data_IF_300233620454
#
_entry.id   IF_300233620454
#
_cell.length_a   1.000
_cell.length_b   1.000
_cell.length_c   1.000
_cell.angle_alpha   90.00
_cell.angle_beta   90.00
_cell.angle_gamma   90.00
#
_symmetry.space_group_name_H-M   'P 1'
#
loop_
_entity.id
_entity.type
_entity.pdbx_description
1 polymer ?
#
# COMPACT_ATOMS: atom_id res chain seq x y z
N UNK A 1 5.17 -3.53 17.62
CA UNK A 1 5.10 -4.03 16.17
C UNK A 1 6.09 -4.67 15.15
N UNK A 2 6.01 -5.56 15.02
CA UNK A 2 6.71 -6.34 14.81
C UNK A 2 7.43 -6.19 13.02
N UNK A 3 8.69 -5.98 12.76
CA UNK A 3 9.47 -5.98 11.38
C UNK A 3 9.97 -7.32 10.73
N UNK A 4 9.42 -7.79 9.71
CA UNK A 4 9.04 -9.15 9.15
C UNK A 4 10.30 -8.94 7.98
N UNK A 5 10.78 -10.37 8.11
CA UNK A 5 11.62 -10.55 6.54
C UNK A 5 11.07 -10.51 5.16
N UNK A 6 9.95 -11.34 5.05
CA UNK A 6 9.43 -11.25 3.76
C UNK A 6 8.97 -9.54 2.94
N UNK A 7 9.16 -8.76 3.90
CA UNK A 7 8.68 -7.37 3.64
C UNK A 7 9.77 -6.32 3.10
N UNK A 8 10.92 -6.82 3.83
CA UNK A 8 12.24 -6.37 3.45
C UNK A 8 12.76 -6.75 2.23
N UNK A 9 12.45 -8.42 1.78
CA UNK A 9 12.78 -8.76 0.50
C UNK A 9 11.77 -7.67 -0.54
N UNK A 10 10.48 -7.60 -0.47
CA UNK A 10 9.58 -6.40 -1.58
C UNK A 10 10.23 -5.07 -1.20
N UNK A 11 10.66 -4.51 -0.36
CA UNK A 11 10.61 -3.41 -0.24
C UNK A 11 12.26 -2.88 -0.82
N UNK A 12 13.11 -4.08 -0.60
CA UNK A 12 14.26 -3.91 -1.68
C UNK A 12 13.93 -4.75 -2.97
N UNK A 13 13.35 -5.37 -3.65
CA UNK A 13 13.10 -5.69 -5.00
C UNK A 13 12.47 -4.26 -5.48
N UNK A 14 11.65 -3.29 -4.73
CA UNK A 14 10.99 -2.23 -5.46
C UNK A 14 12.57 -1.05 -5.30
N UNK A 15 13.22 -1.06 -4.53
CA UNK A 15 14.15 -0.43 -4.22
C UNK A 15 15.25 -0.56 -5.67
N UNK A 16 15.27 -1.99 -5.52
CA UNK A 16 16.48 -2.61 -7.11
C UNK A 16 15.72 -2.01 -8.37
N UNK A 17 14.55 -2.34 -8.47
CA UNK A 17 13.52 -2.08 -9.56
C UNK A 17 13.73 -0.50 -9.94
N UNK A 18 13.63 0.51 -8.98
CA UNK A 18 13.75 1.83 -9.28
C UNK A 18 15.36 2.39 -9.72
N UNK A 19 16.16 1.73 -9.13
CA UNK A 19 17.49 1.68 -9.82
C UNK A 19 17.90 1.30 -11.28
N UNK A 20 17.01 -0.12 -11.33
CA UNK A 20 18.00 -0.84 -12.37
C UNK A 20 17.10 -0.17 -13.94
N UNK A 21 16.04 0.05 -13.72
CA UNK A 21 15.12 0.84 -15.08
C UNK A 21 14.22 2.56 -14.54
N UNK A 22 15.10 3.32 -15.84
CA UNK A 22 14.38 4.63 -15.60
C UNK A 22 12.68 4.12 -16.06
N UNK A 23 12.16 3.04 -15.77
CA UNK A 23 10.56 2.59 -16.00
C UNK A 23 9.94 2.86 -14.90
N UNK A 24 8.32 3.22 -15.10
CA UNK A 24 7.45 2.60 -13.97
C UNK A 24 7.78 4.28 -13.57
N UNK A 25 6.37 4.82 -12.78
CA UNK A 25 5.63 5.82 -12.75
C UNK A 25 6.86 6.49 -11.06
N UNK A 26 7.22 5.85 -10.16
CA UNK A 26 7.53 6.58 -9.28
C UNK A 26 9.40 6.39 -10.01
N UNK A 27 10.04 5.64 -10.49
CA UNK A 27 11.16 6.04 -11.05
C UNK A 27 11.29 7.15 -11.73
N UNK A 28 10.12 7.56 -12.69
CA UNK A 28 10.28 8.80 -13.50
C UNK A 28 10.26 9.88 -12.72
N UNK A 29 9.05 9.76 -11.67
CA UNK A 29 9.00 10.88 -10.64
C UNK A 29 10.37 11.09 -10.17
N UNK A 30 10.93 10.40 -9.16
CA UNK A 30 11.90 10.50 -8.70
C UNK A 30 13.29 10.85 -9.45
N UNK A 31 13.96 10.35 -10.61
CA UNK A 31 14.31 10.91 -11.38
C UNK A 31 14.84 12.35 -11.83
N UNK A 32 13.23 12.79 -11.53
CA UNK A 32 13.12 14.05 -12.69
C UNK A 32 13.61 15.31 -11.17
N UNK A 33 12.65 14.78 -10.50
CA UNK A 33 12.33 15.56 -8.89
C UNK A 33 13.41 15.33 -8.09
N UNK A 34 13.74 16.17 -7.29
CA UNK A 34 14.56 15.64 -6.42
C UNK A 34 14.15 14.92 -5.04
N UNK A 35 13.36 14.29 -5.92
CA UNK A 35 12.21 13.58 -4.43
C UNK A 35 12.85 11.83 -4.23
N UNK A 36 13.45 11.48 -3.06
CA UNK A 36 13.70 10.11 -2.73
C UNK A 36 12.22 9.40 -2.10
N UNK A 37 12.76 8.43 -2.96
CA UNK A 37 11.15 7.19 -2.08
C UNK A 37 11.83 6.59 -0.73
N UNK A 38 10.66 6.53 0.18
CA UNK A 38 10.88 6.66 1.05
C UNK A 38 10.70 5.05 2.17
N UNK A 39 11.61 4.26 1.24
CA UNK A 39 11.13 2.79 1.26
C UNK A 39 11.89 2.36 2.95
N UNK A 40 12.74 2.52 3.74
CA UNK A 40 12.37 2.87 5.21
C UNK A 40 11.59 3.04 5.76
N UNK A 41 10.98 3.86 5.61
CA UNK A 41 10.03 4.25 6.74
C UNK A 41 8.21 4.36 6.25
N UNK A 42 8.36 2.77 5.97
CA UNK A 42 6.62 2.14 5.40
C UNK A 42 6.86 1.14 6.38
N UNK A 43 5.09 1.06 6.62
CA UNK A 43 4.98 0.16 7.82
C UNK A 43 3.70 -0.77 6.92
N UNK A 44 3.43 -2.12 7.97
CA UNK A 44 2.29 -2.92 7.46
C UNK A 44 0.72 -2.46 8.10
N UNK A 45 -0.28 -2.35 7.67
CA UNK A 45 -1.48 -2.09 8.07
C UNK A 45 -2.51 -3.05 8.37
N UNK A 46 -1.83 -4.13 7.71
CA UNK A 46 -2.53 -5.58 8.08
C UNK A 46 -1.92 -6.56 6.82
N UNK A 47 -2.00 -7.86 7.33
CA UNK A 47 -1.35 -9.64 6.91
C UNK A 47 -2.62 -10.40 6.26
N UNK A 48 -3.18 -10.53 5.31
CA UNK A 48 -4.16 -11.31 4.85
C UNK A 48 -3.35 -12.50 4.09
N UNK A 49 -3.86 -14.18 4.65
CA UNK A 49 -3.63 -14.98 4.17
C UNK A 49 -4.59 -15.10 2.53
N UNK A 50 -5.66 -14.69 2.45
CA UNK A 50 -6.83 -14.67 1.59
C UNK A 50 -6.48 -13.54 0.93
N UNK A 51 -6.94 -13.68 -1.01
CA UNK A 51 -6.92 -12.24 -1.29
C UNK A 51 -7.83 -11.88 -1.41
N UNK A 52 -9.25 -12.34 -0.90
CA UNK A 52 -10.97 -11.66 -0.91
C UNK A 52 -10.14 -10.98 0.41
N UNK A 53 -9.86 -10.43 1.51
CA UNK A 53 -9.55 -9.93 2.57
C UNK A 53 -8.56 -8.97 2.43
N UNK A 54 -8.07 -9.62 1.76
CA UNK A 54 -6.26 -8.48 1.46
C UNK A 54 -7.04 -7.23 0.42
N UNK A 55 -8.04 -7.67 -0.29
CA UNK A 55 -8.64 -6.66 -1.42
C UNK A 55 -9.54 -5.94 -0.43
N UNK A 56 -10.31 -6.62 0.43
CA UNK A 56 -11.14 -5.78 0.53
C UNK A 56 -10.84 -4.56 1.87
N UNK A 57 -9.86 -4.86 2.83
CA UNK A 57 -8.88 -4.18 3.30
C UNK A 57 -8.06 -3.15 2.75
N UNK A 58 -7.66 -3.50 1.51
CA UNK A 58 -6.59 -2.49 0.77
C UNK A 58 -7.70 -1.03 0.02
N UNK A 59 -9.19 -1.85 -0.17
CA UNK A 59 -9.83 -0.78 -1.05
C UNK A 59 -10.17 0.11 0.38
N UNK A 60 -10.72 -0.33 1.54
CA UNK A 60 -11.06 0.21 2.56
C UNK A 60 -9.96 1.31 3.16
N UNK A 61 -8.38 1.16 3.39
CA UNK A 61 -7.45 1.77 3.59
C UNK A 61 -7.10 3.06 2.70
N UNK A 62 -7.31 2.51 0.87
CA UNK A 62 -7.18 3.39 0.04
C UNK A 62 -8.35 4.90 0.01
N UNK A 63 -9.70 4.31 0.32
CA UNK A 63 -10.93 4.68 0.43
C UNK A 63 -10.59 5.89 1.91
N UNK A 64 -10.58 4.96 3.11
CA UNK A 64 -9.97 5.93 4.62
C UNK A 64 -8.77 7.45 4.44
N UNK A 65 -8.09 7.11 3.34
CA UNK A 65 -6.83 7.89 3.58
C UNK A 65 -6.68 8.61 2.20
N UNK A 66 -7.85 8.68 1.46
CA UNK A 66 -7.81 9.65 0.15
C UNK A 66 -6.49 9.44 -0.44
N UNK A 67 -6.10 10.77 -1.38
CA UNK A 67 -5.35 10.94 -1.67
C UNK A 67 -3.86 10.19 -1.59
N UNK A 68 -3.57 9.72 -0.10
CA UNK A 68 -2.01 9.55 0.76
C UNK A 68 -2.34 7.77 -0.17
N UNK A 69 -2.71 7.17 -0.21
CA UNK A 69 -2.83 5.65 -0.79
C UNK A 69 -2.98 5.85 -2.66
N UNK A 70 -2.30 6.25 -3.80
CA UNK A 70 -2.57 6.17 -4.88
C UNK A 70 -2.25 4.56 -5.38
N UNK A 71 -3.03 3.67 -5.58
CA UNK A 71 -2.92 2.70 -6.07
C UNK A 71 -4.39 2.63 -6.94
N UNK A 72 -4.43 1.99 -7.79
CA UNK A 72 -5.44 1.75 -8.88
C UNK A 72 -6.37 0.68 -8.05
N UNK A 73 -7.41 1.09 -7.54
CA UNK A 73 -8.13 -0.14 -6.73
C UNK A 73 -9.38 -0.50 -8.07
N UNK A 74 -9.01 -2.01 -8.51
CA UNK A 74 -10.07 -2.63 -9.17
C UNK A 74 -10.89 -2.91 -8.07
N UNK A 75 -11.63 -2.42 -7.16
CA UNK A 75 -12.69 -2.24 -6.35
C UNK A 75 -13.30 -1.48 -5.87
N UNK A 76 -14.17 -0.49 -6.35
CA UNK A 76 -14.78 0.39 -4.93
C UNK A 76 -15.72 -0.14 -4.60
N UNK A 77 -15.57 0.07 -3.00
CA UNK A 77 -16.68 -0.63 -1.56
C UNK A 77 -17.30 0.32 -1.69
N UNK A 78 -19.09 -0.07 -1.64
CA UNK A 78 -20.15 0.35 -1.20
C UNK A 78 -20.21 0.97 -0.35
N UNK A 79 -20.90 2.27 0.49
CA UNK A 79 -20.86 2.96 1.52
C UNK A 79 -21.32 2.08 2.86
N UNK A 80 -21.91 0.87 2.44
CA UNK A 80 -22.63 -0.08 3.64
C UNK A 80 -20.95 -1.03 4.02
N UNK A 81 -20.31 -1.72 3.06
CA UNK A 81 -19.43 -2.35 3.25
C UNK A 81 -17.77 -1.14 4.03
N UNK A 82 -18.48 -0.15 3.76
CA UNK A 82 -17.02 0.77 4.53
C UNK A 82 -17.46 0.55 5.79
N UNK A 83 -18.26 1.19 6.13
CA UNK A 83 -19.01 1.27 7.44
C UNK A 83 -18.95 0.25 8.43
N UNK A 84 -19.10 -1.08 7.51
CA UNK A 84 -19.00 -2.43 8.21
C UNK A 84 -17.60 -2.28 8.63
N UNK A 85 -16.59 -2.49 8.02
CA UNK A 85 -15.40 -2.30 8.23
C UNK A 85 -14.48 -1.21 8.93
N UNK A 86 -15.24 -0.13 8.80
CA UNK A 86 -14.64 0.83 10.32
C UNK A 86 -15.34 0.36 11.44
N UNK A 87 -16.46 -0.54 11.62
CA UNK A 87 -17.20 -0.73 12.61
C UNK A 87 -15.89 -1.88 13.41
N UNK A 88 -15.52 -2.76 12.72
CA UNK A 88 -14.94 -4.05 13.14
C UNK A 88 -13.51 -3.71 13.61
N UNK A 89 -12.93 -2.18 12.83
CA UNK A 89 -11.65 -1.73 13.50
C UNK A 89 -11.87 -0.95 14.85
N UNK A 90 -12.86 -0.52 15.18
CA UNK A 90 -13.19 0.24 16.24
C UNK A 90 -13.62 -0.67 17.58
N UNK A 91 -13.33 -2.02 17.35
CA UNK A 91 -13.66 -3.14 18.33
C UNK A 91 -12.27 -3.86 18.75
N UNK A 92 -11.44 -3.17 18.10
CA UNK A 92 -10.29 -4.24 18.37
C UNK A 92 -9.07 -3.02 19.15
#
# INVERSE_FOLDING_TARGET
MSRWSGFRRREREHAAATKATLSGHLTTHCSGNACASSFGDTWFLARYLDRVSRELREAFEIQAKDKKCISDTSLSLSWNEYSFLLGELNRT
#
